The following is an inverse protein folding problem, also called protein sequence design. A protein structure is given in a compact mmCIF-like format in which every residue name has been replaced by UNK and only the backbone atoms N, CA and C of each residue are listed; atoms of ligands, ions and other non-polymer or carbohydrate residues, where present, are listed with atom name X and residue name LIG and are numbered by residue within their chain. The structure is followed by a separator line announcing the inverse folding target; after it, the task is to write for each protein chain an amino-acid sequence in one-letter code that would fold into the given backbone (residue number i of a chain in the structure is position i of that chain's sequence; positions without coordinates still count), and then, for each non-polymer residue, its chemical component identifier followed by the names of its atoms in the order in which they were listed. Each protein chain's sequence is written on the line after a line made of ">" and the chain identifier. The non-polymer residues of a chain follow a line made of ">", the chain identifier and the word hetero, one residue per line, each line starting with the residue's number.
data_IF_168084646586
#
_entry.id   IF_168084646586
#
_cell.length_a   1.000
_cell.length_b   1.000
_cell.length_c   1.000
_cell.angle_alpha   90.00
_cell.angle_beta   90.00
_cell.angle_gamma   90.00
#
_symmetry.space_group_name_H-M   'P 1'
#
loop_
_entity.id
_entity.type
_entity.pdbx_description
1 polymer ?
#
# COMPACT_ATOMS: atom_id res chain seq x y z
N UNK A 1 3.45 -33.46 -19.67
CA UNK A 1 2.90 -33.18 -18.09
C UNK A 1 3.96 -32.39 -17.68
N UNK A 2 5.28 -32.59 -17.66
CA UNK A 2 6.31 -31.65 -16.86
C UNK A 2 5.79 -29.81 -17.39
N UNK A 3 6.12 -30.05 -17.94
CA UNK A 3 6.32 -29.01 -18.93
C UNK A 3 4.67 -27.92 -19.16
N UNK A 4 3.80 -28.91 -18.80
CA UNK A 4 2.35 -28.18 -18.92
C UNK A 4 2.20 -27.38 -17.38
N UNK A 5 2.98 -28.29 -16.23
CA UNK A 5 2.76 -28.15 -14.60
C UNK A 5 3.35 -26.30 -14.92
N UNK A 6 4.74 -26.47 -15.58
CA UNK A 6 5.28 -24.93 -14.93
C UNK A 6 4.52 -23.74 -15.97
N UNK A 7 4.00 -23.99 -17.03
CA UNK A 7 3.34 -23.47 -18.02
C UNK A 7 1.80 -23.09 -16.97
N UNK A 8 0.58 -23.80 -16.52
CA UNK A 8 -0.02 -23.26 -15.52
C UNK A 8 0.71 -22.74 -14.10
N UNK A 9 1.88 -22.99 -13.61
CA UNK A 9 2.25 -22.33 -12.58
C UNK A 9 2.33 -20.64 -12.94
N UNK A 10 3.08 -20.24 -14.48
CA UNK A 10 3.33 -18.83 -14.78
C UNK A 10 1.80 -18.51 -14.85
N UNK A 11 0.89 -18.94 -15.77
CA UNK A 11 0.01 -18.62 -16.08
C UNK A 11 -1.24 -17.91 -14.77
N UNK A 12 -0.79 -18.88 -13.06
CA UNK A 12 -1.24 -18.70 -12.24
C UNK A 12 -0.48 -16.94 -11.46
N UNK A 13 0.82 -17.12 -12.12
CA UNK A 13 1.32 -15.98 -11.68
C UNK A 13 1.26 -14.86 -12.25
N UNK A 14 1.42 -14.73 -13.75
CA UNK A 14 0.53 -14.28 -14.20
C UNK A 14 -0.73 -13.13 -13.52
N UNK A 15 -1.73 -14.26 -13.07
CA UNK A 15 -3.05 -13.95 -13.12
C UNK A 15 -3.19 -13.10 -12.08
N UNK A 16 -2.59 -13.67 -10.73
CA UNK A 16 -2.22 -13.38 -9.66
C UNK A 16 -1.80 -11.67 -9.47
N UNK A 17 -1.09 -11.12 -9.91
CA UNK A 17 -0.16 -10.49 -10.11
C UNK A 17 -1.12 -8.90 -10.93
N UNK A 18 -1.67 -9.68 -12.11
CA UNK A 18 -3.15 -8.69 -11.98
C UNK A 18 -3.94 -8.28 -11.74
N UNK A 19 -3.92 -9.29 -10.80
CA UNK A 19 -5.28 -8.84 -9.29
C UNK A 19 -4.36 -8.51 -8.45
N UNK A 20 -3.16 -8.02 -8.21
CA UNK A 20 -1.97 -7.11 -7.64
C UNK A 20 -2.12 -6.11 -7.99
N UNK A 21 -2.22 -5.94 -9.41
CA UNK A 21 -2.12 -4.50 -9.81
C UNK A 21 -3.44 -3.78 -9.58
N UNK A 22 -4.61 -4.53 -9.41
CA UNK A 22 -5.76 -3.56 -9.52
C UNK A 22 -5.93 -3.70 -7.72
N UNK A 23 -5.33 -4.47 -6.77
CA UNK A 23 -5.33 -4.01 -5.57
C UNK A 23 -4.53 -2.69 -5.27
N UNK A 24 -3.45 -2.36 -5.96
CA UNK A 24 -2.47 -1.20 -5.70
C UNK A 24 -3.42 -0.17 -6.09
N UNK A 25 -3.97 -0.55 -7.50
CA UNK A 25 -4.61 0.87 -7.75
C UNK A 25 -5.37 1.30 -6.76
N UNK A 26 -6.36 0.38 -6.48
CA UNK A 26 -7.30 0.62 -5.05
C UNK A 26 -6.71 1.06 -3.76
N UNK A 27 -5.54 0.58 -3.50
CA UNK A 27 -5.18 1.15 -2.50
C UNK A 27 -3.95 2.82 -2.52
N UNK A 28 -3.65 3.36 -3.56
CA UNK A 28 -3.16 4.37 -3.84
C UNK A 28 -4.43 5.17 -4.43
N UNK A 29 -5.96 4.60 -4.71
CA UNK A 29 -7.09 5.56 -4.77
C UNK A 29 -7.62 5.60 -3.38
N UNK A 30 -7.45 5.18 -2.36
CA UNK A 30 -7.93 5.46 -1.03
C UNK A 30 -6.82 6.40 -0.37
N UNK A 31 -5.64 5.77 -0.62
CA UNK A 31 -4.98 7.08 -0.26
C UNK A 31 -5.07 8.61 -0.18
N UNK A 32 -5.43 8.69 -1.87
CA UNK A 32 -5.62 9.81 -2.76
C UNK A 32 -6.85 10.60 -1.85
N UNK A 33 -7.61 9.97 -1.20
CA UNK A 33 -9.03 10.54 -0.43
C UNK A 33 -8.24 11.61 0.19
N UNK A 34 -9.53 12.40 0.26
CA UNK A 34 -8.92 13.35 1.58
C UNK A 34 -9.35 12.70 3.40
N UNK A 35 -9.75 11.89 3.29
CA UNK A 35 -10.08 11.38 4.18
C UNK A 35 -9.44 9.80 4.47
N UNK A 36 -8.60 9.12 4.71
CA UNK A 36 -8.21 7.64 4.71
C UNK A 36 -8.92 7.18 5.72
N UNK A 37 -9.65 5.77 5.16
CA UNK A 37 -10.58 5.16 6.24
C UNK A 37 -9.11 4.03 5.97
N UNK A 38 -8.98 3.82 7.64
CA UNK A 38 -7.76 2.78 7.99
C UNK A 38 -8.60 1.34 8.08
N UNK A 39 -9.88 1.16 7.84
CA UNK A 39 -10.38 -0.33 7.78
C UNK A 39 -10.08 -0.47 6.06
N UNK A 40 -10.48 0.42 5.25
CA UNK A 40 -10.31 -0.19 4.34
C UNK A 40 -9.10 -0.38 3.34
N UNK A 41 -8.06 0.79 4.00
CA UNK A 41 -6.84 0.57 4.33
C UNK A 41 -5.83 -0.38 4.44
N UNK A 42 -6.43 -1.08 5.37
CA UNK A 42 -5.98 -2.64 6.55
C UNK A 42 -6.36 -3.62 5.56
N UNK A 43 -7.82 -3.89 4.79
CA UNK A 43 -8.50 -4.62 4.20
C UNK A 43 -7.75 -5.35 2.76
N UNK A 44 -7.03 -3.87 2.22
CA UNK A 44 -6.36 -3.86 0.75
C UNK A 44 -4.88 -4.16 0.85
N UNK A 45 -4.40 -3.47 2.14
CA UNK A 45 -3.00 -4.44 2.69
C UNK A 45 -3.04 -5.82 3.07
N UNK A 46 -3.87 -6.00 4.11
CA UNK A 46 -4.07 -7.83 3.86
C UNK A 46 -4.23 -8.21 2.68
N UNK A 47 -5.16 -7.91 2.04
CA UNK A 47 -5.25 -8.65 0.80
C UNK A 47 -3.37 -8.71 -0.39
N UNK A 48 -2.85 -7.68 0.04
CA UNK A 48 -1.76 -7.55 -0.63
C UNK A 48 -0.70 -8.71 0.17
N UNK A 49 -0.80 -8.45 0.77
CA UNK A 49 0.19 -9.69 2.01
C UNK A 49 -0.13 -11.26 1.52
N UNK A 50 -1.68 -11.50 1.22
CA UNK A 50 -1.92 -12.69 0.85
C UNK A 50 -1.68 -12.84 -0.43
N UNK A 51 -1.60 -12.08 -1.48
CA UNK A 51 -1.49 -12.21 -2.45
C UNK A 51 0.16 -12.83 -2.85
N UNK A 52 0.80 -11.59 -2.52
CA UNK A 52 2.40 -11.66 -2.21
C UNK A 52 3.10 -12.99 -2.16
N UNK A 53 2.25 -13.57 -0.79
CA UNK A 53 2.74 -14.69 -0.45
C UNK A 53 2.40 -15.77 -1.13
N UNK A 54 1.19 -15.46 -1.92
CA UNK A 54 0.69 -16.77 -2.86
C UNK A 54 1.73 -16.92 -4.52
N UNK A 55 1.88 -15.60 -4.93
CA UNK A 55 2.90 -15.18 -5.91
C UNK A 55 4.52 -15.49 -5.36
N UNK A 56 4.82 -15.59 -4.08
CA UNK A 56 6.15 -16.09 -3.71
C UNK A 56 6.30 -17.53 -3.63
N UNK A 57 4.75 -18.40 -3.00
CA UNK A 57 4.89 -19.64 -3.44
C UNK A 57 4.69 -20.27 -4.61
N UNK A 58 4.37 -19.87 -5.64
CA UNK A 58 4.33 -20.34 -7.37
C UNK A 58 5.72 -19.84 -7.79
N UNK A 59 6.68 -18.80 -7.12
CA UNK A 59 7.78 -18.36 -7.70
C UNK A 59 8.81 -20.03 -7.59
N UNK A 60 8.82 -20.09 -5.89
CA UNK A 60 9.24 -21.90 -5.30
C UNK A 60 9.28 -22.59 -5.81
N UNK A 61 7.58 -22.89 -6.23
CA UNK A 61 7.06 -23.92 -7.01
C UNK A 61 7.65 -23.93 -8.36
N UNK A 62 8.14 -23.02 -9.15
CA UNK A 62 8.59 -22.76 -10.21
C UNK A 62 10.10 -23.31 -9.97
N UNK A 63 11.09 -22.65 -9.19
CA UNK A 63 12.20 -23.34 -9.12
C UNK A 63 11.99 -24.64 -8.84
N UNK A 64 11.71 -25.13 -8.26
CA UNK A 64 11.09 -26.87 -7.66
C UNK A 64 11.21 -27.44 -8.87
N UNK A 65 10.04 -26.75 -10.11
CA UNK A 65 10.29 -27.49 -11.17
C UNK A 65 11.05 -27.05 -11.90
N UNK A 66 12.36 -26.07 -12.18
CA UNK A 66 13.03 -25.85 -13.24
C UNK A 66 14.30 -26.73 -12.55
N UNK A 67 14.60 -27.10 -11.26
CA UNK A 67 15.48 -27.29 -10.97
C UNK A 67 15.64 -28.93 -11.40
N UNK A 68 14.76 -29.93 -11.26
CA UNK A 68 14.95 -31.28 -12.28
C UNK A 68 14.70 -31.09 -13.51
N UNK A 69 14.27 -30.04 -14.49
CA UNK A 69 14.30 -30.08 -16.48
C UNK A 69 15.51 -29.38 -16.52
N UNK A 70 16.69 -28.74 -15.61
CA UNK A 70 17.95 -27.48 -16.03
C UNK A 70 17.36 -26.58 -16.68
N UNK A 71 16.13 -25.72 -16.56
CA UNK A 71 15.78 -25.12 -17.28
C UNK A 71 15.64 -23.59 -16.80
N UNK A 72 16.17 -22.84 -16.82
CA UNK A 72 16.16 -21.12 -16.01
C UNK A 72 15.69 -20.45 -17.04
N UNK A 73 14.87 -19.33 -16.52
CA UNK A 73 14.35 -17.69 -16.75
C UNK A 73 15.86 -17.20 -17.07
N UNK A 74 15.95 -16.82 -18.22
CA UNK A 74 14.76 -16.25 -19.36
C UNK A 74 14.20 -17.62 -20.29
N UNK A 75 14.45 -18.51 -20.00
CA UNK A 75 13.91 -19.87 -20.88
C UNK A 75 13.99 -19.67 -22.21
N UNK A 76 15.30 -19.06 -22.35
CA UNK A 76 15.89 -19.31 -23.62
C UNK A 76 15.99 -20.45 -25.03
N UNK A 77 15.47 -21.81 -24.54
CA UNK A 77 14.75 -22.60 -25.59
C UNK A 77 13.55 -22.39 -25.71
N UNK A 78 12.52 -21.57 -25.73
CA UNK A 78 11.04 -21.83 -25.60
C UNK A 78 10.74 -20.67 -25.87
N UNK A 79 10.73 -19.02 -26.49
CA UNK A 79 9.71 -18.73 -27.16
C UNK A 79 8.37 -17.86 -26.30
N UNK A 80 7.87 -19.07 -26.22
CA UNK A 80 6.40 -18.56 -25.27
C UNK A 80 6.42 -18.36 -24.17
N UNK A 81 7.75 -19.37 -23.65
CA UNK A 81 8.40 -19.35 -21.56
C UNK A 81 8.68 -17.73 -21.70
N UNK A 82 9.60 -17.17 -22.47
CA UNK A 82 10.46 -16.36 -22.55
C UNK A 82 9.55 -14.88 -22.78
N UNK A 83 8.69 -14.98 -23.70
CA UNK A 83 7.47 -14.19 -23.39
C UNK A 83 6.67 -13.79 -22.27
N UNK A 84 6.07 -14.89 -21.61
CA UNK A 84 5.64 -14.64 -20.64
C UNK A 84 6.04 -14.79 -19.45
N UNK A 85 7.11 -14.81 -19.32
CA UNK A 85 8.24 -14.21 -18.34
C UNK A 85 8.25 -13.24 -18.11
N UNK A 86 8.90 -12.41 -19.41
CA UNK A 86 9.06 -10.55 -19.93
C UNK A 86 7.42 -10.24 -19.22
N UNK A 87 6.16 -10.80 -19.37
CA UNK A 87 4.90 -10.10 -19.09
C UNK A 87 5.07 -10.40 -17.70
N UNK A 88 5.21 -11.06 -17.32
CA UNK A 88 5.81 -11.16 -15.54
C UNK A 88 6.66 -10.23 -14.92
N UNK A 89 7.57 -10.33 -15.26
CA UNK A 89 8.68 -9.42 -15.14
C UNK A 89 8.23 -7.72 -15.08
N UNK A 90 7.66 -7.50 -16.06
CA UNK A 90 6.93 -6.34 -16.57
C UNK A 90 6.36 -5.99 -15.43
N UNK A 91 5.07 -6.68 -15.20
CA UNK A 91 4.05 -6.58 -14.41
C UNK A 91 4.50 -6.12 -12.77
N UNK A 92 5.40 -7.17 -12.50
CA UNK A 92 6.21 -6.80 -11.07
C UNK A 92 7.31 -5.71 -10.91
N UNK A 93 8.06 -5.27 -12.32
CA UNK A 93 7.92 -3.84 -11.94
C UNK A 93 7.46 -2.57 -11.95
N UNK A 94 6.00 -2.88 -12.82
CA UNK A 94 5.12 -1.74 -12.64
C UNK A 94 4.40 -1.80 -11.32
N UNK A 95 4.23 -3.10 -10.89
CA UNK A 95 3.15 -2.98 -9.20
C UNK A 95 4.32 -2.47 -8.09
N UNK A 96 6.22 -2.70 -8.08
CA UNK A 96 6.86 -2.45 -7.48
C UNK A 96 6.63 -0.91 -7.76
N UNK A 97 6.80 -0.15 -9.06
CA UNK A 97 6.93 1.28 -8.81
C UNK A 97 5.60 1.78 -8.15
N UNK A 98 4.53 1.44 -8.23
CA UNK A 98 3.23 1.92 -7.56
C UNK A 98 3.33 1.74 -6.04
N UNK A 99 4.02 0.39 -5.68
CA UNK A 99 4.29 0.56 -4.44
C UNK A 99 4.90 1.32 -3.69
N UNK A 100 5.88 2.07 -4.26
CA UNK A 100 7.19 2.88 -3.88
C UNK A 100 6.04 4.25 -3.88
N UNK A 101 5.23 4.60 -5.04
CA UNK A 101 4.13 5.85 -4.96
C UNK A 101 3.00 5.91 -3.78
N UNK A 102 2.56 4.63 -3.61
CA UNK A 102 2.02 4.20 -2.03
C UNK A 102 2.64 4.68 -0.90
N UNK A 103 3.85 3.73 -0.67
CA UNK A 103 5.05 4.64 0.33
C UNK A 103 5.10 5.84 0.52
N UNK A 104 5.09 6.66 -0.80
CA UNK A 104 5.65 8.16 -0.52
C UNK A 104 4.07 8.57 -0.27
N UNK A 105 3.42 8.57 -0.48
CA UNK A 105 2.01 9.08 -0.15
C UNK A 105 1.74 9.19 1.22
N UNK A 106 1.63 7.20 1.50
CA UNK A 106 1.64 7.34 3.00
C UNK A 106 2.58 8.20 3.94
N UNK A 107 4.17 8.07 3.50
CA UNK A 107 4.90 9.50 4.41
C UNK A 107 4.48 10.44 4.67
N UNK A 108 4.21 11.42 3.60
CA UNK A 108 3.29 12.38 3.61
C UNK A 108 2.41 12.46 4.75
N UNK A 109 1.05 11.66 4.50
CA UNK A 109 0.20 11.33 5.01
C UNK A 109 0.57 11.52 6.95
N UNK A 110 1.59 10.65 7.25
CA UNK A 110 2.06 10.33 8.48
C UNK A 110 2.51 11.84 8.99
N UNK A 111 3.48 12.13 8.06
CA UNK A 111 4.28 14.05 8.18
C UNK A 111 2.89 14.92 8.72
N UNK A 112 2.06 14.81 7.91
CA UNK A 112 1.01 15.81 8.25
C UNK A 112 0.29 15.32 9.24
N UNK A 113 -0.28 14.59 9.61
CA UNK A 113 -1.04 14.03 10.90
C UNK A 113 0.19 14.34 12.19
N UNK A 114 1.44 13.79 11.73
CA UNK A 114 2.24 14.27 13.25
C UNK A 114 2.30 15.98 13.25
N UNK A 115 2.26 16.76 12.29
CA UNK A 115 2.25 18.36 12.61
C UNK A 115 0.92 18.70 12.74
N UNK A 116 0.06 18.09 12.44
CA UNK A 116 -1.48 18.75 12.97
C UNK A 116 -1.41 17.98 14.11
N UNK A 117 -0.59 17.26 14.81
CA UNK A 117 -0.76 16.77 16.31
C UNK A 117 -0.08 17.64 16.78
N UNK A 118 1.24 17.79 16.77
CA UNK A 118 1.82 18.85 17.07
C UNK A 118 1.32 19.98 17.29
N UNK A 119 0.85 20.87 16.41
CA UNK A 119 -0.16 21.84 16.18
C UNK A 119 -1.25 21.42 17.20
N UNK A 120 -1.92 20.76 17.16
CA UNK A 120 -3.07 20.97 18.32
C UNK A 120 -2.60 20.86 19.46
N UNK A 121 -1.47 19.57 20.16
CA UNK A 121 -0.65 19.91 21.45
C UNK A 121 -0.39 21.44 21.65
N UNK A 122 0.51 21.77 21.14
CA UNK A 122 0.61 23.44 20.81
C UNK A 122 -0.72 24.58 21.13
N UNK A 123 -1.60 23.65 20.54
CA UNK A 123 -2.83 24.94 20.90
C UNK A 123 -3.53 24.17 22.38
N UNK A 124 -3.14 22.64 22.23
CA UNK A 124 -4.04 22.30 23.61
C UNK A 124 -3.11 22.24 24.83
N UNK A 125 -2.47 22.21 24.58
CA UNK A 125 -1.32 23.14 26.26
C UNK A 125 -2.41 24.66 26.49
N UNK A 126 -3.70 24.63 27.33
CA UNK A 126 -3.69 25.68 28.16
C UNK A 126 -2.47 26.75 28.60
N UNK A 127 -2.78 27.46 27.63
CA UNK A 127 -1.97 28.96 28.28
C UNK A 127 -2.30 28.82 29.22
N UNK A 128 -1.32 28.69 30.15
CA UNK A 128 -1.56 28.77 31.83
C UNK A 128 -2.33 29.96 32.09
N UNK A 129 -3.47 30.50 31.68
CA UNK A 129 -4.41 31.25 32.61
C UNK A 129 -4.50 31.44 34.10
N UNK A 130 -3.70 30.64 34.76
CA UNK A 130 -3.68 30.95 36.19
C UNK A 130 -1.93 31.29 36.58
N UNK A 131 -2.13 32.83 36.46
CA UNK A 131 -0.97 33.15 37.09
C UNK A 131 -0.93 32.52 38.80
N UNK A 132 0.06 32.64 39.42
CA UNK A 132 0.65 32.46 40.60
C UNK A 132 -0.50 33.24 41.94
N UNK A 133 -1.42 34.48 41.33
CA UNK A 133 -1.77 35.28 42.43
C UNK A 133 -3.05 34.38 42.45
N UNK A 134 -3.52 33.90 42.38
CA UNK A 134 -5.10 32.97 42.75
C UNK A 134 -6.50 34.09 42.55
N UNK A 135 -6.82 34.84 41.35
CA UNK A 135 -7.90 35.39 41.23
C UNK A 135 -7.85 35.48 39.96
N UNK A 136 -9.65 34.73 39.94
CA UNK A 136 -10.74 34.35 38.86
C UNK A 136 -11.11 35.33 38.56
N UNK A 137 -10.91 35.67 37.01
CA UNK A 137 -11.61 37.05 36.16
C UNK A 137 -12.42 36.23 35.57
N UNK A 138 -13.63 35.98 35.75
CA UNK A 138 -14.75 35.52 35.64
C UNK A 138 -14.83 35.30 33.67
N UNK A 139 -16.19 34.35 33.37
CA UNK A 139 -16.08 33.98 31.88
C UNK A 139 -16.86 34.47 30.63
N UNK A 140 -16.01 35.46 30.30
CA UNK A 140 -17.13 36.14 29.05
C UNK A 140 -16.76 35.82 27.56
N UNK A 141 -18.00 35.58 27.51
CA UNK A 141 -18.62 35.43 26.04
C UNK A 141 -18.24 34.35 25.03
N UNK A 142 -18.95 32.82 25.38
CA UNK A 142 -18.64 32.21 24.10
C UNK A 142 -19.35 33.03 22.60
N UNK A 143 -18.16 33.17 21.45
CA UNK A 143 -18.48 33.35 20.20
C UNK A 143 -18.89 32.27 19.58
N UNK A 144 -20.18 32.38 19.16
CA UNK A 144 -21.62 31.85 18.40
C UNK A 144 -20.71 32.79 17.01
N UNK A 145 -20.07 31.92 15.85
CA UNK A 145 -19.84 32.37 14.74
C UNK A 145 -21.45 32.02 13.73
N UNK A 146 -22.57 32.80 14.35
CA UNK A 146 -23.49 32.90 12.98
C UNK A 146 -22.73 33.17 12.62
N UNK A 147 -22.50 32.36 11.19
CA UNK A 147 -22.73 32.66 9.38
C UNK A 147 -23.88 32.71 9.17
N UNK A 148 -24.37 34.10 8.90
CA UNK A 148 -25.85 33.93 7.80
C UNK A 148 -24.93 34.40 6.09
N UNK A 149 -25.98 33.65 5.42
CA UNK A 149 -25.61 33.82 3.90
C UNK A 149 -25.77 35.37 3.06
#
# INVERSE_FOLDING_TARGET
>A
MKMENLRSVLLKIQDSLGELEAILVEEANQLRRTQINPVSLQIVSDSKSQLLATISHYDDLRKQIEKPLHLSAPYHQNARFALLWKNITRKVTTSNELNKKIYDLLEMHIQKTESIKKLVNDAGTPTSLYGQEGQSATPVSGKVYNISV
#
